data_IF_796723377991
#
_entry.id   IF_796723377991
#
_cell.length_a   1.000
_cell.length_b   1.000
_cell.length_c   1.000
_cell.angle_alpha   90.00
_cell.angle_beta   90.00
_cell.angle_gamma   90.00
#
_symmetry.space_group_name_H-M   'P 1'
#
loop_
_entity.id
_entity.type
_entity.pdbx_description
1 polymer ?
#
# COMPACT_ATOMS: atom_id res chain seq x y z
N UNK A 1 5.02 12.52 -12.42
CA UNK A 1 4.22 12.59 -13.07
C UNK A 1 3.95 11.22 -13.56
N UNK A 2 2.59 10.92 -14.02
CA UNK A 2 2.01 9.23 -14.37
C UNK A 2 1.43 9.55 -15.65
N UNK A 3 1.70 11.02 -15.86
CA UNK A 3 1.31 10.90 -17.91
C UNK A 3 2.58 10.46 -18.80
N UNK A 4 3.63 10.54 -18.08
CA UNK A 4 5.23 10.11 -18.63
C UNK A 4 5.54 8.40 -18.60
N UNK A 5 4.70 7.87 -17.86
CA UNK A 5 4.96 6.48 -17.81
C UNK A 5 3.36 6.09 -18.25
N UNK A 6 2.59 6.26 -17.99
CA UNK A 6 1.41 6.01 -18.37
C UNK A 6 0.17 6.65 -18.73
N UNK A 7 -0.23 6.95 -19.69
CA UNK A 7 -0.99 8.31 -19.83
C UNK A 7 -2.34 7.63 -19.51
N UNK A 8 -3.59 8.51 -19.61
CA UNK A 8 -4.91 8.26 -19.40
C UNK A 8 -5.86 8.11 -20.49
N UNK A 9 -6.70 7.23 -20.61
CA UNK A 9 -7.50 7.29 -21.79
C UNK A 9 -8.68 8.12 -21.79
N UNK A 10 -9.23 9.41 -22.61
CA UNK A 10 -9.97 10.25 -22.33
C UNK A 10 -11.08 10.00 -23.60
N UNK A 11 -11.34 9.40 -24.44
CA UNK A 11 -11.96 9.03 -25.92
C UNK A 11 -12.92 8.31 -25.33
N UNK A 12 -13.11 6.96 -24.67
CA UNK A 12 -13.86 6.78 -24.43
C UNK A 12 -14.60 7.07 -23.16
N UNK A 13 -14.79 7.55 -22.54
CA UNK A 13 -15.23 8.73 -21.67
C UNK A 13 -16.28 10.00 -21.78
N UNK A 14 -15.63 10.48 -23.09
CA UNK A 14 -16.08 11.96 -23.74
C UNK A 14 -17.24 10.78 -24.63
N UNK A 15 -17.59 9.60 -24.73
CA UNK A 15 -18.40 8.94 -25.54
C UNK A 15 -19.25 8.81 -24.65
N UNK A 16 -19.09 8.02 -23.50
CA UNK A 16 -20.14 8.08 -22.71
C UNK A 16 -21.37 8.94 -22.52
N UNK A 17 -20.10 10.31 -21.97
CA UNK A 17 -20.89 11.51 -21.99
C UNK A 17 -21.34 11.99 -22.72
N UNK A 18 -21.32 11.63 -24.46
CA UNK A 18 -22.29 12.66 -25.23
C UNK A 18 -23.51 11.10 -24.90
N UNK A 19 -23.28 9.91 -24.88
CA UNK A 19 -24.37 9.30 -24.81
C UNK A 19 -25.36 9.33 -23.11
N UNK A 20 -24.68 10.18 -22.49
CA UNK A 20 -25.96 10.89 -21.33
C UNK A 20 -25.39 9.58 -20.03
N UNK A 21 -24.72 9.04 -20.30
CA UNK A 21 -24.45 8.05 -18.90
C UNK A 21 -24.12 8.48 -18.00
N UNK A 22 -24.71 8.15 -16.65
CA UNK A 22 -23.92 9.06 -15.68
C UNK A 22 -22.38 8.33 -15.68
N UNK A 23 -21.54 9.58 -14.73
CA UNK A 23 -20.10 9.41 -14.95
C UNK A 23 -19.89 10.06 -13.66
N UNK A 24 -19.09 9.42 -13.07
CA UNK A 24 -18.13 9.59 -11.58
C UNK A 24 -16.70 9.23 -11.72
N UNK A 25 -15.95 10.55 -10.60
CA UNK A 25 -15.00 10.35 -10.40
C UNK A 25 -14.28 9.10 -8.92
N UNK A 26 -13.18 8.03 -8.92
CA UNK A 26 -13.29 7.37 -7.53
C UNK A 26 -11.58 7.96 -7.51
N UNK A 27 -11.52 7.90 -6.26
CA UNK A 27 -9.64 7.99 -6.24
C UNK A 27 -9.37 6.79 -5.01
N UNK A 28 -8.06 6.01 -5.53
CA UNK A 28 -7.41 5.27 -4.57
C UNK A 28 -5.76 5.56 -4.53
N UNK A 29 -5.46 5.17 -3.62
CA UNK A 29 -4.34 5.72 -3.31
C UNK A 29 -2.89 4.25 -3.11
N UNK A 30 -1.69 4.24 -3.48
CA UNK A 30 -1.15 3.18 -3.12
C UNK A 30 0.28 3.39 -2.27
N UNK A 31 1.05 2.78 -1.19
CA UNK A 31 1.96 3.05 -0.51
C UNK A 31 3.44 3.61 -1.71
N UNK A 32 4.41 4.17 -1.17
CA UNK A 32 5.45 4.02 -1.71
C UNK A 32 6.31 2.92 -2.23
N UNK A 33 6.89 2.79 -3.01
CA UNK A 33 8.04 0.95 -2.98
C UNK A 33 9.10 1.52 -2.58
N UNK A 34 9.21 0.80 -1.58
CA UNK A 34 11.08 0.51 -0.47
C UNK A 34 12.13 -0.08 -1.22
N UNK A 35 13.17 0.41 -1.58
CA UNK A 35 14.50 -0.74 -1.15
C UNK A 35 14.46 -1.35 -0.24
N UNK A 36 14.31 -2.45 -0.59
CA UNK A 36 14.34 -3.71 0.35
C UNK A 36 15.85 -3.74 0.82
N UNK A 37 16.93 -3.08 0.26
CA UNK A 37 18.08 -3.50 1.01
C UNK A 37 18.61 -2.30 1.84
N UNK A 38 17.63 -1.47 2.25
CA UNK A 38 17.55 -0.46 3.60
C UNK A 38 17.13 -0.59 4.40
N UNK A 39 16.44 -1.92 4.13
CA UNK A 39 15.22 -2.04 5.66
C UNK A 39 16.69 -3.10 6.39
N UNK A 40 16.61 -2.81 7.66
CA UNK A 40 16.86 -3.59 8.97
C UNK A 40 16.03 -5.19 9.30
N UNK A 41 15.77 -5.68 8.28
CA UNK A 41 15.26 -7.26 8.32
C UNK A 41 14.90 -7.64 9.65
N UNK A 42 16.44 -7.65 10.58
CA UNK A 42 16.19 -8.53 11.76
C UNK A 42 15.83 -7.74 13.15
N UNK A 43 15.17 -6.37 12.78
CA UNK A 43 14.35 -5.72 13.78
C UNK A 43 13.46 -5.60 13.28
N UNK A 44 12.58 -6.55 12.23
CA UNK A 44 11.23 -6.81 11.30
C UNK A 44 10.76 -8.37 11.88
N UNK A 45 9.63 -8.85 13.04
CA UNK A 45 9.44 -9.16 12.87
C UNK A 45 9.13 -10.11 11.62
N UNK A 46 9.22 -11.57 11.81
CA UNK A 46 9.17 -12.19 10.80
C UNK A 46 7.04 -12.84 10.77
N UNK A 47 6.98 -12.48 9.37
CA UNK A 47 5.69 -13.57 9.57
C UNK A 47 5.99 -14.58 8.24
N UNK A 48 6.01 -16.17 8.53
CA UNK A 48 6.58 -16.98 7.96
C UNK A 48 5.01 -17.16 6.56
N UNK A 49 5.16 -17.97 5.66
CA UNK A 49 4.38 -18.42 4.64
C UNK A 49 3.61 -19.88 5.39
N UNK A 50 1.95 -20.07 5.25
CA UNK A 50 1.53 -21.41 5.96
C UNK A 50 2.30 -22.46 5.36
N UNK A 51 2.89 -23.61 5.68
CA UNK A 51 2.73 -24.93 5.58
C UNK A 51 2.26 -25.96 6.24
N UNK A 52 1.89 -27.02 5.64
CA UNK A 52 1.39 -27.30 3.78
C UNK A 52 0.88 -25.72 3.52
N UNK A 53 1.10 -25.71 2.56
CA UNK A 53 -0.01 -23.85 1.72
C UNK A 53 -1.44 -24.80 1.00
N UNK A 54 -2.50 -24.58 0.92
CA UNK A 54 -3.22 -24.26 0.39
C UNK A 54 -3.30 -23.91 -1.13
N UNK A 55 -3.40 -24.54 -1.92
CA UNK A 55 -3.48 -23.65 -3.34
C UNK A 55 -4.70 -23.03 -3.46
N UNK A 56 -4.88 -21.37 -4.51
CA UNK A 56 -6.19 -21.17 -4.71
C UNK A 56 -6.76 -22.23 -5.50
N UNK A 57 -6.17 -22.80 -6.62
CA UNK A 57 -6.67 -23.76 -7.69
C UNK A 57 -7.27 -24.90 -7.24
N UNK A 58 -8.80 -24.95 -7.41
CA UNK A 58 -9.24 -26.19 -7.14
C UNK A 58 -8.38 -28.07 -7.68
N UNK A 59 -7.74 -27.52 -9.21
CA UNK A 59 -7.36 -28.45 -9.74
C UNK A 59 -6.25 -29.00 -8.87
N UNK A 60 -5.31 -28.08 -8.56
CA UNK A 60 -4.20 -28.59 -7.94
C UNK A 60 -4.61 -28.96 -6.63
N UNK A 61 -5.52 -28.87 -5.78
CA UNK A 61 -6.06 -29.06 -5.08
C UNK A 61 -6.72 -30.47 -4.87
N UNK A 62 -7.39 -30.83 -6.09
CA UNK A 62 -8.07 -32.12 -6.33
C UNK A 62 -6.77 -33.10 -6.46
N UNK A 63 -5.66 -32.91 -7.08
CA UNK A 63 -4.75 -33.43 -7.82
C UNK A 63 -3.51 -33.91 -6.30
N UNK A 64 -3.54 -32.72 -5.19
CA UNK A 64 -2.96 -33.09 -4.32
C UNK A 64 -1.51 -32.56 -4.70
N UNK A 65 -1.64 -31.49 -5.30
CA UNK A 65 -0.18 -30.55 -5.72
C UNK A 65 0.02 -29.53 -4.93
N UNK A 66 1.40 -29.54 -4.57
CA UNK A 66 1.51 -27.91 -3.48
C UNK A 66 1.08 -26.72 -5.09
N UNK A 67 1.73 -25.40 -4.45
CA UNK A 67 1.89 -24.47 -4.86
C UNK A 67 3.68 -24.47 -5.60
N UNK A 68 3.77 -23.79 -6.56
CA UNK A 68 5.54 -24.55 -7.01
C UNK A 68 6.10 -23.58 -6.76
N UNK A 69 5.79 -22.89 -5.97
CA UNK A 69 6.93 -21.82 -5.23
C UNK A 69 7.17 -22.82 -3.38
N UNK A 70 6.50 -23.54 -3.21
CA UNK A 70 6.68 -24.08 -2.33
C UNK A 70 7.55 -25.38 -2.84
N UNK A 71 7.20 -26.28 -3.70
CA UNK A 71 7.58 -27.40 -3.95
C UNK A 71 9.36 -27.00 -4.64
N UNK A 72 9.65 -26.18 -5.10
CA UNK A 72 10.54 -25.58 -5.30
C UNK A 72 11.80 -24.79 -3.82
N UNK A 73 10.71 -24.78 -2.67
CA UNK A 73 11.87 -24.19 -1.46
C UNK A 73 11.96 -22.91 -2.00
N UNK A 74 10.90 -22.13 -2.77
CA UNK A 74 12.11 -20.43 -2.68
C UNK A 74 10.41 -19.75 -2.53
N UNK A 75 9.98 -20.10 -1.30
CA UNK A 75 8.90 -19.23 -0.50
C UNK A 75 9.76 -18.10 0.28
N UNK A 76 8.98 -16.57 0.68
CA UNK A 76 9.78 -15.74 0.82
C UNK A 76 8.97 -15.30 2.02
N UNK A 77 9.47 -14.43 2.60
CA UNK A 77 8.81 -14.26 4.25
C UNK A 77 8.09 -12.75 3.84
N UNK A 78 7.18 -12.36 4.52
CA UNK A 78 6.60 -11.07 4.70
C UNK A 78 7.74 -10.50 6.08
N UNK A 79 7.62 -9.53 6.48
CA UNK A 79 7.85 -8.62 7.75
C UNK A 79 7.03 -7.82 8.06
N UNK A 80 6.31 -7.68 9.42
CA UNK A 80 6.03 -6.66 10.23
C UNK A 80 7.02 -5.64 10.88
N UNK A 81 6.35 -4.49 10.33
CA UNK A 81 6.28 -3.17 11.25
C UNK A 81 5.30 -2.32 11.49
N UNK A 82 5.73 -1.36 12.50
CA UNK A 82 4.57 -0.05 12.62
C UNK A 82 4.76 0.95 12.64
N UNK A 83 3.56 1.86 12.59
CA UNK A 83 3.91 3.23 12.81
C UNK A 83 3.76 3.27 14.46
N UNK A 84 4.27 4.45 14.65
CA UNK A 84 3.99 5.14 16.06
C UNK A 84 3.60 6.95 16.14
N UNK A 85 3.85 7.10 17.37
CA UNK A 85 2.91 8.21 17.56
C UNK A 85 3.93 9.01 17.25
N UNK A 86 5.46 9.29 16.88
CA UNK A 86 5.88 10.35 15.89
C UNK A 86 5.47 10.04 14.58
N UNK A 87 5.11 8.72 13.63
CA UNK A 87 4.78 8.44 12.40
C UNK A 87 3.55 9.46 12.59
N UNK A 88 2.63 9.61 13.52
CA UNK A 88 1.03 10.11 13.67
C UNK A 88 1.22 11.45 13.68
N UNK A 89 1.86 12.12 14.94
CA UNK A 89 2.30 13.68 14.40
C UNK A 89 2.50 14.02 13.29
N UNK A 90 3.81 13.54 12.44
CA UNK A 90 3.71 13.69 10.81
C UNK A 90 3.06 13.76 10.31
N UNK A 91 2.11 12.67 10.03
CA UNK A 91 1.03 12.51 9.19
C UNK A 91 -0.18 13.35 9.77
N UNK A 92 0.04 14.08 10.55
CA UNK A 92 -1.41 14.83 10.91
C UNK A 92 -0.92 16.41 10.58
N UNK A 93 0.46 16.47 11.41
CA UNK A 93 1.17 17.71 10.61
C UNK A 93 0.98 18.52 9.35
N UNK A 94 1.16 17.28 8.32
CA UNK A 94 1.12 17.56 7.01
C UNK A 94 -0.19 17.26 6.10
N UNK A 95 -0.66 16.66 6.84
CA UNK A 95 -2.15 16.44 6.53
C UNK A 95 -2.98 17.50 5.64
N UNK A 96 -2.50 18.86 5.54
CA UNK A 96 -2.73 19.80 4.94
C UNK A 96 -2.33 20.11 3.23
N UNK A 97 -1.34 19.24 3.45
CA UNK A 97 -0.45 18.89 1.67
C UNK A 97 -1.24 17.73 0.84
N UNK A 98 -2.22 16.98 1.76
CA UNK A 98 -3.33 15.99 1.14
C UNK A 98 -4.27 16.92 0.16
N UNK A 99 -4.33 15.60 -0.72
CA UNK A 99 -5.58 16.50 -1.69
C UNK A 99 -6.65 16.36 -1.25
N UNK A 100 -7.80 17.31 -1.44
CA UNK A 100 -9.17 17.15 -0.36
C UNK A 100 -9.77 15.95 -1.08
N UNK A 101 -10.36 14.89 0.08
CA UNK A 101 -11.21 13.89 -0.09
C UNK A 101 -12.19 14.16 -0.40
N UNK A 102 -13.17 15.28 0.56
CA UNK A 102 -14.61 15.11 0.60
C UNK A 102 -14.52 16.36 -0.32
N UNK A 103 -14.90 16.54 -0.83
CA UNK A 103 -15.79 17.56 -1.83
C UNK A 103 -16.40 16.77 -2.61
N UNK A 104 -17.85 17.63 -2.50
CA UNK A 104 -18.94 17.44 -3.40
C UNK A 104 -18.95 17.86 -5.12
N UNK A 105 -17.37 18.84 -4.64
CA UNK A 105 -17.72 19.44 -6.10
C UNK A 105 -16.89 18.81 -7.20
N UNK A 106 -16.86 17.50 -7.38
CA UNK A 106 -16.55 16.43 -8.37
C UNK A 106 -15.18 16.21 -8.74
N UNK A 107 -14.37 16.50 -7.51
CA UNK A 107 -13.13 15.82 -7.30
C UNK A 107 -12.96 14.15 -6.79
N UNK A 108 -14.41 13.72 -6.95
CA UNK A 108 -14.73 12.51 -6.69
C UNK A 108 -14.40 11.75 -5.23
N UNK A 109 -15.48 11.09 -4.82
CA UNK A 109 -15.52 10.29 -3.92
C UNK A 109 -14.92 9.12 -3.24
N UNK A 110 -13.99 9.40 -2.38
CA UNK A 110 -13.04 8.71 -1.62
C UNK A 110 -14.36 7.03 -1.17
N UNK A 111 -13.95 5.89 -1.18
CA UNK A 111 -14.27 4.51 -0.61
C UNK A 111 -14.84 4.82 0.86
N UNK A 112 -16.10 4.81 1.35
CA UNK A 112 -16.45 4.51 2.61
C UNK A 112 -15.06 4.52 3.63
N UNK A 113 -14.25 2.79 3.40
CA UNK A 113 -13.36 2.64 3.92
C UNK A 113 -12.02 3.32 3.29
N UNK A 114 -11.64 4.41 3.77
CA UNK A 114 -10.27 5.43 3.42
C UNK A 114 -9.42 4.41 3.85
N UNK A 115 -8.62 3.78 2.97
CA UNK A 115 -7.08 2.77 3.49
C UNK A 115 -5.78 3.69 3.81
N UNK A 116 -5.56 5.07 3.24
CA UNK A 116 -4.65 5.99 4.01
C UNK A 116 -4.80 5.98 5.39
N UNK A 117 -3.08 6.05 5.17
CA UNK A 117 -2.68 6.77 6.87
C UNK A 117 -2.93 7.15 7.58
N UNK A 118 -3.05 8.70 6.66
CA UNK A 118 -4.37 9.58 7.17
C UNK A 118 -5.29 9.17 7.71
N UNK A 119 -6.29 8.87 6.77
CA UNK A 119 -7.57 8.31 7.19
C UNK A 119 -7.49 7.67 8.36
N UNK A 120 -6.54 6.65 8.32
CA UNK A 120 -6.64 5.87 10.08
C UNK A 120 -5.97 6.49 11.29
N UNK A 121 -5.08 7.10 11.05
CA UNK A 121 -4.95 7.82 12.23
C UNK A 121 -6.02 9.04 12.78
N UNK A 122 -6.50 9.52 11.90
CA UNK A 122 -8.12 10.64 11.77
C UNK A 122 -9.12 10.03 12.75
N UNK A 123 -9.44 9.27 11.78
CA UNK A 123 -10.44 8.35 12.21
C UNK A 123 -10.06 7.40 13.85
N UNK A 124 -8.94 6.98 14.28
CA UNK A 124 -8.53 6.22 15.38
C UNK A 124 -7.66 6.82 16.17
N UNK A 125 -7.51 8.19 16.86
CA UNK A 125 -6.87 8.63 17.49
C UNK A 125 -5.99 8.40 18.81
N UNK A 126 -7.28 7.53 19.12
CA UNK A 126 -6.85 6.44 20.17
C UNK A 126 -5.55 5.36 20.16
N UNK A 127 -5.77 5.29 18.80
CA UNK A 127 -4.36 4.23 18.57
C UNK A 127 -3.07 4.68 18.81
N UNK A 128 -2.13 3.96 19.19
CA UNK A 128 -0.49 4.56 19.31
C UNK A 128 0.36 4.55 18.50
N UNK A 129 -0.54 3.33 17.36
CA UNK A 129 0.18 2.70 15.86
C UNK A 129 -0.75 1.99 14.99
N UNK A 130 -0.23 1.66 13.86
CA UNK A 130 -1.10 0.79 12.85
C UNK A 130 -0.10 -0.27 12.45
N UNK A 131 0.00 -1.57 12.52
CA UNK A 131 0.59 -2.30 11.66
C UNK A 131 0.73 -1.98 10.09
N UNK A 132 1.79 -2.48 9.67
CA UNK A 132 2.15 -2.88 8.60
C UNK A 132 3.40 -4.17 8.06
N UNK A 133 2.74 -4.36 6.90
CA UNK A 133 3.13 -5.00 6.43
C UNK A 133 4.02 -5.46 5.34
N UNK A 134 5.54 -5.58 5.31
CA UNK A 134 6.64 -5.36 4.33
C UNK A 134 6.46 -6.42 3.76
N UNK A 135 6.04 -6.57 2.05
CA UNK A 135 6.05 -7.47 1.29
C UNK A 135 6.93 -7.31 0.36
N UNK A 136 7.69 -8.42 0.10
CA UNK A 136 8.70 -7.94 -1.20
C UNK A 136 7.88 -8.28 -2.53
N UNK A 137 8.03 -7.11 -3.71
CA UNK A 137 7.25 -7.57 -4.73
C UNK A 137 7.32 -8.72 -5.96
N UNK A 138 8.89 -9.10 -5.37
CA UNK A 138 9.01 -10.47 -6.27
C UNK A 138 10.58 -11.10 -5.60
N UNK A 139 10.79 -12.08 -6.29
CA UNK A 139 11.69 -13.15 -6.18
C UNK A 139 13.34 -12.61 -6.30
N UNK A 140 13.38 -11.99 -7.58
CA UNK A 140 14.16 -11.58 -8.18
C UNK A 140 14.20 -9.59 -8.23
N UNK A 141 13.64 -8.88 -7.17
CA UNK A 141 13.80 -7.57 -7.11
C UNK A 141 14.02 -7.06 -5.48
N UNK A 142 14.59 -6.19 -5.31
CA UNK A 142 14.72 -5.58 -3.89
C UNK A 142 13.20 -4.45 -3.40
N UNK A 143 12.32 -4.40 -4.36
CA UNK A 143 11.26 -3.75 -3.84
C UNK A 143 10.57 -4.18 -2.95
N UNK A 144 10.18 -3.70 -1.92
CA UNK A 144 8.71 -3.70 -0.99
C UNK A 144 7.87 -3.12 -0.85
N UNK A 145 6.58 -3.66 -0.74
CA UNK A 145 5.48 -3.04 -0.72
C UNK A 145 5.15 -2.71 0.94
N UNK A 146 4.80 -1.55 1.43
CA UNK A 146 4.71 -1.38 2.88
C UNK A 146 3.53 -1.35 2.92
N UNK A 147 2.61 -1.96 2.76
CA UNK A 147 0.85 -2.46 3.14
C UNK A 147 0.30 -1.72 4.32
N UNK A 148 -0.52 -1.17 4.29
CA UNK A 148 -0.93 0.00 4.79
C UNK A 148 -0.52 0.87 5.04
N UNK A 149 0.42 1.43 4.39
CA UNK A 149 0.88 2.89 4.14
C UNK A 149 0.86 3.64 3.11
N UNK A 150 -0.66 3.42 2.79
CA UNK A 150 -0.97 4.30 1.53
C UNK A 150 -1.13 5.53 2.13
N UNK A 151 -0.38 6.96 0.65
CA UNK A 151 -0.88 8.22 0.97
C UNK A 151 -0.81 9.14 0.25
N UNK A 152 -0.89 10.20 -0.51
CA UNK A 152 -0.20 10.93 -1.33
C UNK A 152 0.50 12.08 -1.01
N UNK A 153 0.80 11.57 0.02
CA UNK A 153 2.26 13.12 0.48
C UNK A 153 3.33 13.27 -0.68
N UNK A 154 3.80 14.36 -0.16
CA UNK A 154 5.44 14.71 -1.34
C UNK A 154 6.39 13.37 -0.93
N UNK A 155 7.18 13.03 -1.99
CA UNK A 155 8.23 12.30 -1.54
C UNK A 155 8.99 12.43 -0.34
N UNK A 156 9.36 13.84 -0.06
CA UNK A 156 10.16 13.95 1.56
C UNK A 156 9.21 13.78 2.30
N UNK A 157 7.70 13.96 2.47
CA UNK A 157 6.79 13.88 3.87
C UNK A 157 6.87 12.26 3.29
N UNK A 158 6.98 11.23 2.58
CA UNK A 158 6.43 10.10 2.51
C UNK A 158 7.89 9.46 3.52
N UNK A 159 9.05 9.57 2.79
CA UNK A 159 10.26 9.15 3.61
C UNK A 159 10.22 9.65 5.06
N UNK A 160 10.15 11.19 5.68
CA UNK A 160 10.14 11.37 6.81
C UNK A 160 9.20 10.34 7.54
N UNK A 161 7.69 10.06 7.49
CA UNK A 161 6.92 9.52 7.74
C UNK A 161 7.48 7.98 7.64
N UNK A 162 8.07 7.23 6.98
CA UNK A 162 8.16 5.91 7.31
C UNK A 162 9.50 5.56 8.00
N UNK A 163 10.07 6.97 7.70
CA UNK A 163 11.81 6.49 8.62
C UNK A 163 11.05 6.70 10.22
N UNK A 164 10.18 6.84 10.84
CA UNK A 164 10.14 6.67 11.92
C UNK A 164 9.28 5.32 12.22
N UNK A 165 9.03 4.30 11.69
CA UNK A 165 8.40 3.34 11.76
C UNK A 165 10.07 2.18 12.31
N UNK A 166 10.09 1.38 12.84
CA UNK A 166 11.00 -0.08 13.50
C UNK A 166 11.07 -0.66 11.87
N UNK A 167 12.71 -0.61 12.04
CA UNK A 167 12.97 -1.61 10.83
C UNK A 167 13.54 -1.04 9.94
N UNK A 168 12.61 0.65 9.26
CA UNK A 168 12.56 0.88 8.02
C UNK A 168 13.42 2.36 8.48
N UNK A 169 14.12 3.29 9.42
CA UNK A 169 14.38 4.22 9.81
C UNK A 169 15.50 4.47 9.08
N UNK A 170 16.59 4.15 7.95
CA UNK A 170 17.38 4.39 6.69
C UNK A 170 16.90 4.48 5.15
N UNK A 171 14.87 3.87 5.96
CA UNK A 171 14.54 3.35 3.81
C UNK A 171 14.66 4.54 3.38
N UNK A 172 14.95 3.89 2.06
CA UNK A 172 14.79 4.86 0.83
C UNK A 172 13.68 4.25 -0.09
#
# INVERSE_FOLDING_TARGET
DSEAVEPPSVGLAKTLERFNFPLGRLKTGTPPRLDGRTINWDACPVQPSEVPAVPFSHLRQFRGEQPPLVEAGTLINCHKSATNEESHKLVMKYAHLLPEYDGMDGKGNGPRYCPSIYKKVERFPDRTGHNSFLEPEGLNTHIVYPNGMSGPYPEEIQLKIMRTMAGVENVD
#
